data_IF_268644406676
#
_entry.id   IF_268644406676
#
_cell.length_a   1.000
_cell.length_b   1.000
_cell.length_c   1.000
_cell.angle_alpha   90.00
_cell.angle_beta   90.00
_cell.angle_gamma   90.00
#
_symmetry.space_group_name_H-M   'P 1'
#
loop_
_entity.id
_entity.type
_entity.pdbx_description
1 polymer ?
#
# COMPACT_ATOMS: atom_id res chain seq x y z
N UNK A 1 15.11 27.64 19.47
CA UNK A 1 13.55 27.24 19.21
C UNK A 1 13.79 27.41 17.39
N UNK A 2 13.85 26.44 17.25
CA UNK A 2 13.85 26.00 15.39
C UNK A 2 13.01 26.35 14.60
N UNK A 3 12.71 27.07 13.77
CA UNK A 3 12.00 27.97 13.02
C UNK A 3 11.61 26.52 11.77
N UNK A 4 10.69 25.56 12.19
CA UNK A 4 10.37 24.72 10.40
C UNK A 4 10.14 25.39 9.89
N UNK A 5 10.63 25.46 8.38
CA UNK A 5 9.56 26.27 7.86
C UNK A 5 8.61 25.28 6.60
N UNK A 6 7.57 25.40 6.79
CA UNK A 6 6.33 24.76 6.36
C UNK A 6 6.90 24.73 4.75
N UNK A 7 6.69 24.06 3.90
CA UNK A 7 7.12 24.16 2.83
C UNK A 7 5.69 23.76 2.23
N UNK A 8 5.49 25.27 1.84
CA UNK A 8 3.83 25.70 0.61
C UNK A 8 4.67 25.72 -0.55
N UNK A 9 3.65 24.60 -1.26
CA UNK A 9 3.84 24.81 -2.76
C UNK A 9 3.77 26.28 -3.43
N UNK A 10 4.69 26.61 -4.02
CA UNK A 10 4.63 27.87 -4.90
C UNK A 10 6.00 28.10 -5.08
N UNK A 11 6.17 28.07 -6.65
CA UNK A 11 7.79 28.74 -7.30
C UNK A 11 8.72 27.89 -7.32
N UNK A 12 9.21 27.00 -8.24
CA UNK A 12 10.17 26.68 -9.31
C UNK A 12 10.21 27.64 -9.94
N UNK A 13 10.46 29.01 -9.56
CA UNK A 13 11.15 30.13 -10.12
C UNK A 13 12.66 29.69 -9.96
N UNK A 14 13.53 29.45 -10.71
CA UNK A 14 14.70 29.74 -10.45
C UNK A 14 15.41 30.46 -9.73
N UNK A 15 16.60 30.12 -9.31
CA UNK A 15 17.24 30.62 -7.70
C UNK A 15 18.17 31.77 -8.90
N UNK A 16 18.59 32.42 -8.33
CA UNK A 16 19.29 34.10 -8.82
C UNK A 16 20.56 33.99 -9.66
N UNK A 17 21.12 32.79 -9.68
CA UNK A 17 22.11 32.76 -10.63
C UNK A 17 21.52 31.92 -11.69
N UNK A 18 21.34 32.56 -12.82
CA UNK A 18 20.71 32.02 -14.45
C UNK A 18 21.12 30.89 -14.76
N UNK A 19 21.65 29.96 -14.66
CA UNK A 19 21.69 28.58 -14.73
C UNK A 19 20.14 28.31 -14.67
N UNK A 20 19.09 28.73 -15.81
CA UNK A 20 18.27 27.56 -15.92
C UNK A 20 19.14 26.21 -16.67
N UNK A 21 18.63 25.09 -15.49
CA UNK A 21 18.96 24.16 -15.33
C UNK A 21 18.87 23.40 -16.92
N UNK A 22 19.71 23.43 -17.93
CA UNK A 22 19.35 23.76 -19.19
C UNK A 22 18.75 22.00 -19.70
N UNK A 23 17.48 21.48 -19.36
CA UNK A 23 17.28 20.66 -19.79
C UNK A 23 18.29 19.57 -20.85
N UNK A 24 19.16 19.53 -20.56
CA UNK A 24 19.78 18.19 -21.86
C UNK A 24 19.34 17.35 -22.07
N UNK A 25 19.04 16.90 -23.81
CA UNK A 25 18.20 15.78 -24.74
C UNK A 25 18.46 14.34 -23.55
N UNK A 26 19.63 14.53 -22.71
CA UNK A 26 20.18 12.71 -22.18
C UNK A 26 18.85 13.30 -20.62
N UNK A 27 18.85 14.37 -20.07
CA UNK A 27 18.07 14.19 -19.13
C UNK A 27 16.45 14.70 -18.96
N UNK A 28 16.18 14.84 -20.30
CA UNK A 28 14.97 14.83 -21.24
C UNK A 28 14.61 13.55 -21.33
N UNK A 29 15.10 13.29 -22.10
CA UNK A 29 14.79 11.31 -22.10
C UNK A 29 15.12 10.51 -20.72
N UNK A 30 15.82 10.83 -19.43
CA UNK A 30 15.73 10.61 -18.29
C UNK A 30 14.47 10.69 -17.89
N UNK A 31 13.62 11.88 -17.87
CA UNK A 31 12.45 12.07 -17.17
C UNK A 31 11.20 11.75 -18.15
N UNK A 32 11.77 11.67 -19.54
CA UNK A 32 10.29 11.22 -20.09
C UNK A 32 10.32 9.45 -19.83
N UNK A 33 11.26 8.48 -19.76
CA UNK A 33 11.34 7.10 -18.89
C UNK A 33 10.67 6.80 -18.27
N UNK A 34 10.95 7.84 -16.91
CA UNK A 34 10.25 8.12 -15.67
C UNK A 34 8.80 7.75 -15.93
N UNK A 35 8.29 8.83 -17.02
CA UNK A 35 7.02 9.22 -16.96
C UNK A 35 5.71 7.68 -17.21
N UNK A 36 6.92 7.64 -18.42
CA UNK A 36 6.07 6.50 -19.57
C UNK A 36 6.05 5.27 -18.00
N UNK A 37 7.32 4.94 -17.33
CA UNK A 37 7.03 3.97 -16.39
C UNK A 37 5.75 3.92 -15.27
N UNK A 38 5.76 5.77 -15.04
CA UNK A 38 4.32 5.90 -14.17
C UNK A 38 3.08 5.86 -14.39
N UNK A 39 3.05 6.32 -15.66
CA UNK A 39 1.84 6.27 -16.53
C UNK A 39 1.48 4.77 -16.42
N UNK A 40 2.73 3.92 -17.10
CA UNK A 40 2.18 1.95 -17.12
C UNK A 40 2.07 1.66 -15.53
N UNK A 41 2.03 2.34 -14.49
CA UNK A 41 1.93 1.47 -13.76
C UNK A 41 0.13 2.29 -13.29
N UNK A 42 -0.07 3.58 -12.94
CA UNK A 42 -1.35 3.98 -12.97
C UNK A 42 -2.11 3.60 -14.54
N UNK A 43 -1.51 2.86 -15.65
CA UNK A 43 -2.61 2.03 -16.39
C UNK A 43 -2.99 0.63 -15.68
N UNK A 44 -2.07 0.08 -14.93
CA UNK A 44 -1.95 -0.96 -14.30
C UNK A 44 -2.74 -1.01 -13.28
N UNK A 45 -3.27 -0.24 -12.52
CA UNK A 45 -3.88 0.37 -11.29
C UNK A 45 -3.49 -0.13 -9.84
N UNK A 46 -2.04 -0.06 -10.46
CA UNK A 46 -0.66 -0.47 -9.26
C UNK A 46 0.05 0.70 -8.46
N UNK A 47 -0.39 1.93 -9.14
CA UNK A 47 0.31 3.37 -8.89
C UNK A 47 0.20 3.69 -7.25
N UNK A 48 -0.70 3.07 -6.54
CA UNK A 48 -0.99 3.40 -5.32
C UNK A 48 -1.02 1.84 -4.06
N UNK A 49 -0.17 1.00 -4.55
CA UNK A 49 -0.62 -0.31 -4.81
C UNK A 49 0.06 -0.72 -2.89
N UNK A 50 1.52 0.11 -2.35
CA UNK A 50 1.56 0.37 -1.33
C UNK A 50 1.07 1.32 0.16
N UNK A 51 -0.06 1.93 -0.68
CA UNK A 51 -1.14 2.66 0.23
C UNK A 51 -2.15 1.64 0.40
N UNK A 52 -2.18 0.84 -0.43
CA UNK A 52 -3.53 0.01 0.49
C UNK A 52 -3.18 -0.60 1.72
N UNK A 53 -4.60 -0.29 2.09
CA UNK A 53 -5.24 -0.17 3.66
C UNK A 53 -5.66 -1.51 3.54
N UNK A 54 -5.48 -2.76 4.59
CA UNK A 54 -6.34 -4.12 4.97
C UNK A 54 -7.25 -3.76 5.30
N UNK A 55 -8.23 -4.86 4.75
CA UNK A 55 -9.78 -4.94 4.73
C UNK A 55 -9.88 -5.35 6.48
N UNK A 56 -8.61 -6.15 6.89
CA UNK A 56 -8.67 -6.96 7.91
C UNK A 56 -7.74 -6.47 9.04
N UNK A 57 -7.55 -6.10 10.12
CA UNK A 57 -6.92 -5.76 10.64
C UNK A 57 -6.63 -6.74 12.20
N UNK A 58 -5.69 -6.78 12.59
CA UNK A 58 -5.56 -8.09 13.75
C UNK A 58 -6.77 -8.01 15.26
N UNK A 59 -7.41 -7.03 15.28
CA UNK A 59 -8.22 -7.04 15.91
C UNK A 59 -9.60 -7.76 15.92
N UNK A 60 -10.16 -7.23 14.39
CA UNK A 60 -10.88 -7.10 14.03
C UNK A 60 -10.93 -8.97 13.78
N UNK A 61 -9.94 -9.46 13.44
CA UNK A 61 -9.58 -10.61 13.37
C UNK A 61 -9.81 -11.67 14.46
N UNK A 62 -9.28 -11.24 15.57
CA UNK A 62 -9.12 -11.95 16.65
C UNK A 62 -10.75 -11.87 17.30
N UNK A 63 -11.49 -10.83 16.93
CA UNK A 63 -12.65 -11.12 17.54
C UNK A 63 -13.71 -11.83 16.93
N UNK A 64 -13.65 -11.73 15.29
CA UNK A 64 -14.36 -12.28 14.34
C UNK A 64 -14.08 -13.78 14.28
N UNK A 65 -12.74 -14.28 14.72
CA UNK A 65 -12.57 -16.13 15.09
C UNK A 65 -12.59 -16.33 16.44
N UNK A 66 -13.03 -15.49 17.98
CA UNK A 66 -12.81 -15.74 19.04
C UNK A 66 -11.48 -16.52 19.63
N UNK A 67 -10.18 -15.52 18.70
CA UNK A 67 -8.94 -16.59 19.28
C UNK A 67 -8.06 -15.68 19.70
N UNK A 68 -7.62 -15.98 20.92
CA UNK A 68 -6.39 -14.96 21.29
C UNK A 68 -5.22 -14.61 19.95
N UNK A 69 -4.53 -13.79 19.89
CA UNK A 69 -3.47 -13.31 19.42
C UNK A 69 -2.29 -14.00 19.52
N UNK A 70 -1.78 -14.22 18.47
CA UNK A 70 -0.76 -15.48 18.14
C UNK A 70 0.26 -15.04 17.13
N UNK A 71 1.37 -16.06 16.97
CA UNK A 71 2.00 -16.74 15.64
C UNK A 71 1.41 -17.07 14.18
N UNK A 72 0.27 -16.79 14.25
CA UNK A 72 -0.44 -17.18 13.67
C UNK A 72 -1.32 -16.25 12.79
N UNK A 73 -1.36 -14.79 13.39
CA UNK A 73 -1.77 -14.17 13.03
C UNK A 73 -0.96 -13.62 11.48
N UNK A 74 0.39 -13.13 11.59
CA UNK A 74 0.73 -12.90 10.56
C UNK A 74 0.17 -13.63 9.15
N UNK A 75 0.16 -14.59 8.89
CA UNK A 75 0.18 -15.43 8.44
C UNK A 75 -1.38 -15.52 7.65
N UNK A 76 -2.14 -15.05 8.81
CA UNK A 76 -3.86 -14.68 8.95
C UNK A 76 -3.53 -13.85 7.98
N UNK A 77 -3.29 -12.42 8.54
CA UNK A 77 -3.11 -11.24 7.67
C UNK A 77 -2.85 -11.19 6.06
N UNK A 78 -1.36 -12.19 6.14
CA UNK A 78 -1.17 -12.04 4.53
C UNK A 78 -2.66 -12.74 3.87
N UNK A 79 -2.71 -13.49 4.36
CA UNK A 79 -4.13 -14.27 3.46
C UNK A 79 -5.49 -13.18 3.38
N UNK A 80 -5.56 -12.64 4.44
CA UNK A 80 -6.16 -11.48 4.11
C UNK A 80 -6.16 -10.30 2.92
N UNK A 81 -5.06 -9.85 3.26
CA UNK A 81 -4.22 -8.90 2.44
C UNK A 81 -4.19 -9.65 0.99
N UNK A 82 -4.03 -11.09 0.42
CA UNK A 82 -3.84 -11.79 -1.00
C UNK A 82 -5.46 -11.64 -1.45
N UNK A 83 -6.21 -12.48 -0.34
CA UNK A 83 -8.03 -12.17 -0.63
C UNK A 83 -8.04 -10.90 -1.16
N UNK A 84 -8.04 -9.73 -0.65
CA UNK A 84 -7.63 -8.18 -1.02
C UNK A 84 -7.75 -7.83 -2.49
N UNK A 85 -6.44 -8.15 -2.76
CA UNK A 85 -6.10 -7.73 -3.67
C UNK A 85 -6.41 -8.99 -4.92
N UNK A 86 -7.35 -10.06 -4.61
CA UNK A 86 -8.10 -10.80 -5.83
C UNK A 86 -9.44 -10.21 -5.82
N UNK A 87 -9.84 -9.66 -5.32
CA UNK A 87 -11.32 -8.33 -4.79
C UNK A 87 -11.42 -7.10 -4.33
N UNK A 88 -10.75 -6.51 -5.51
CA UNK A 88 -10.32 -5.42 -5.76
C UNK A 88 -11.67 -4.08 -4.87
N UNK A 89 -12.49 -4.62 -5.54
CA UNK A 89 -14.02 -3.87 -5.37
C UNK A 89 -14.51 -3.93 -3.74
N UNK A 90 -14.60 -5.81 -3.31
CA UNK A 90 -14.90 -5.60 -2.18
C UNK A 90 -14.65 -5.06 -0.71
N UNK A 91 -15.33 -4.11 -0.54
CA UNK A 91 -15.29 -3.52 0.93
C UNK A 91 -15.78 -3.75 2.17
N UNK A 92 -15.97 -4.90 2.12
CA UNK A 92 -16.54 -6.28 3.46
C UNK A 92 -15.22 -6.76 3.93
N UNK A 93 -14.73 -6.90 4.54
CA UNK A 93 -13.69 -7.70 5.59
C UNK A 93 -14.73 -8.93 5.78
N UNK A 94 -16.18 -9.80 5.58
CA UNK A 94 -16.19 -11.02 5.67
C UNK A 94 -15.53 -11.56 4.88
N UNK A 95 -15.51 -11.64 3.36
CA UNK A 95 -15.04 -12.50 2.66
C UNK A 95 -13.71 -12.83 3.03
N UNK A 96 -12.83 -12.12 3.74
CA UNK A 96 -11.44 -12.18 3.74
C UNK A 96 -11.24 -12.66 5.31
N UNK A 97 -12.11 -12.73 6.51
CA UNK A 97 -12.31 -13.32 7.18
C UNK A 97 -12.77 -15.28 6.73
N UNK A 98 -13.34 -14.97 5.88
CA UNK A 98 -13.81 -16.83 5.47
C UNK A 98 -13.25 -17.51 4.78
N UNK A 99 -12.23 -16.78 4.12
CA UNK A 99 -11.27 -17.43 3.65
C UNK A 99 -9.76 -18.02 4.39
N UNK A 100 -9.55 -17.12 5.94
CA UNK A 100 -9.01 -17.48 6.65
C UNK A 100 -9.66 -18.42 7.65
N UNK A 101 -11.06 -18.90 7.54
CA UNK A 101 -11.49 -19.88 7.86
C UNK A 101 -11.27 -21.01 7.98
N UNK A 102 -11.52 -21.09 5.77
CA UNK A 102 -11.61 -22.23 5.34
C UNK A 102 -9.56 -22.73 5.42
N UNK A 103 -9.23 -21.35 5.33
CA UNK A 103 -7.17 -22.29 5.85
C UNK A 103 -7.00 -22.52 6.91
N UNK A 104 -8.06 -22.70 7.84
CA UNK A 104 -7.35 -22.51 9.36
C UNK A 104 -6.51 -23.61 9.54
N UNK A 105 -6.06 -24.64 9.33
CA UNK A 105 -5.04 -25.84 9.64
C UNK A 105 -3.76 -24.96 9.08
N UNK A 106 -3.48 -24.63 7.36
CA UNK A 106 -2.79 -23.65 7.01
C UNK A 106 -1.79 -22.83 7.46
N UNK A 107 -2.88 -21.66 8.26
CA UNK A 107 -2.64 -20.72 8.88
C UNK A 107 -1.99 -21.02 10.70
N UNK A 108 -2.60 -22.10 11.22
CA UNK A 108 -1.75 -22.60 12.18
C UNK A 108 -3.18 -22.34 13.59
N UNK A 109 -4.41 -21.79 13.02
CA UNK A 109 -4.97 -21.23 14.25
C UNK A 109 -5.51 -22.13 15.24
N UNK A 110 -5.10 -21.79 16.77
CA UNK A 110 -5.55 -22.90 17.33
C UNK A 110 -7.45 -22.72 17.55
N UNK A 111 -7.73 -23.75 17.90
CA UNK A 111 -9.30 -24.11 18.16
C UNK A 111 -9.71 -23.01 19.10
N UNK A 112 -11.01 -22.61 18.67
CA UNK A 112 -11.81 -21.56 19.46
C UNK A 112 -12.37 -21.70 20.69
N UNK A 113 -11.44 -21.44 21.76
CA UNK A 113 -12.14 -21.74 23.25
C UNK A 113 -13.25 -21.23 23.63
#
# INVERSE_FOLDING_TARGET
MEHVKTWSGHDIAGDSDGQAWAMTPELESFVSGWQKFLDHLVDLDVYDAPTVKGLVDGCLLTESLGVKPGRWMGKALDVCMAWQLRNPRETDARGAIEEVRRRRDEVGIPAAK
#
